data_IF_501080870078
#
_entry.id   IF_501080870078
#
_cell.length_a   1.000
_cell.length_b   1.000
_cell.length_c   1.000
_cell.angle_alpha   90.00
_cell.angle_beta   90.00
_cell.angle_gamma   90.00
#
_symmetry.space_group_name_H-M   'P 1'
#
loop_
_entity.id
_entity.type
_entity.pdbx_description
1 polymer ?
#
# COMPACT_ATOMS: atom_id res chain seq x y z
N UNK A 1 -26.02 6.90 24.69
CA UNK A 1 -25.43 7.57 23.17
C UNK A 1 -25.45 6.65 22.31
N UNK A 2 -26.18 6.01 21.77
CA UNK A 2 -25.78 4.46 21.00
C UNK A 2 -25.38 5.42 19.07
N UNK A 3 -24.52 4.57 18.61
CA UNK A 3 -24.37 4.85 17.07
C UNK A 3 -23.43 5.51 16.56
N UNK A 4 -22.15 4.81 16.30
CA UNK A 4 -21.79 5.06 14.53
C UNK A 4 -20.35 3.81 14.94
N UNK A 5 -20.13 2.55 15.30
CA UNK A 5 -19.56 1.71 14.67
C UNK A 5 -20.17 1.19 13.91
N UNK A 6 -20.07 1.70 12.78
CA UNK A 6 -20.35 1.27 11.54
C UNK A 6 -19.44 0.25 11.51
N UNK A 7 -19.50 -1.23 11.35
CA UNK A 7 -18.95 -2.28 11.83
C UNK A 7 -17.34 -2.28 10.90
N UNK A 8 -16.48 -1.73 11.82
CA UNK A 8 -15.54 -1.82 10.69
C UNK A 8 -14.71 -2.79 10.02
N UNK A 9 -15.19 -3.84 10.69
CA UNK A 9 -14.89 -5.07 10.12
C UNK A 9 -15.61 -5.46 8.75
N UNK A 10 -16.85 -5.37 8.71
CA UNK A 10 -17.56 -4.92 7.40
C UNK A 10 -17.24 -3.94 6.30
N UNK A 11 -16.22 -3.19 6.76
CA UNK A 11 -16.54 -1.91 6.07
C UNK A 11 -14.75 -2.80 5.66
N UNK A 12 -13.82 -2.98 6.07
CA UNK A 12 -12.34 -3.91 5.99
C UNK A 12 -13.22 -4.46 4.99
N UNK A 13 -13.99 -5.93 5.33
CA UNK A 13 -14.09 -7.04 4.15
C UNK A 13 -15.05 -6.34 2.97
N UNK A 14 -15.35 -5.36 3.26
CA UNK A 14 -16.32 -4.88 1.43
C UNK A 14 -14.93 -4.31 0.79
N UNK A 15 -14.05 -3.46 1.37
CA UNK A 15 -12.63 -3.16 0.53
C UNK A 15 -11.86 -4.11 0.33
N UNK A 16 -11.90 -4.90 0.92
CA UNK A 16 -11.31 -6.43 -0.01
C UNK A 16 -12.16 -7.10 -1.00
N UNK A 17 -13.30 -7.11 -1.15
CA UNK A 17 -13.89 -7.66 -2.13
C UNK A 17 -14.40 -7.13 -2.93
N UNK A 18 -14.46 -5.61 -3.04
CA UNK A 18 -13.71 -4.82 -4.72
C UNK A 18 -12.53 -4.46 -4.74
N UNK A 19 -11.24 -4.68 -3.90
CA UNK A 19 -10.23 -4.41 -4.04
C UNK A 19 -9.97 -5.97 -5.03
N UNK A 20 -10.45 -7.31 -4.60
CA UNK A 20 -10.05 -8.55 -5.49
C UNK A 20 -11.01 -8.29 -6.68
N UNK A 21 -11.85 -8.36 -6.43
CA UNK A 21 -12.56 -7.84 -8.04
C UNK A 21 -11.93 -6.95 -9.18
N UNK A 22 -11.26 -5.72 -8.57
CA UNK A 22 -10.33 -5.06 -9.43
C UNK A 22 -9.01 -5.45 -9.39
N UNK A 23 -8.40 -5.64 -8.95
CA UNK A 23 -7.35 -7.00 -9.15
C UNK A 23 -7.46 -8.18 -9.77
N UNK A 24 -8.47 -9.19 -10.01
CA UNK A 24 -8.57 -10.01 -11.12
C UNK A 24 -8.94 -9.37 -12.32
N UNK A 25 -9.73 -8.02 -12.46
CA UNK A 25 -10.39 -7.44 -13.91
C UNK A 25 -9.10 -6.88 -14.25
N UNK A 26 -8.10 -6.49 -13.65
CA UNK A 26 -6.87 -5.69 -13.89
C UNK A 26 -5.90 -6.97 -14.70
N UNK A 27 -5.95 -7.64 -13.79
CA UNK A 27 -5.18 -8.65 -14.27
C UNK A 27 -5.35 -9.32 -15.57
N UNK A 28 -6.67 -9.49 -15.90
CA UNK A 28 -7.46 -10.02 -16.94
C UNK A 28 -6.95 -9.22 -18.32
N UNK A 29 -6.80 -7.86 -18.07
CA UNK A 29 -6.95 -6.70 -19.32
C UNK A 29 -5.37 -6.99 -19.26
N UNK A 30 -4.51 -6.79 -18.22
CA UNK A 30 -2.99 -7.18 -18.24
C UNK A 30 -2.46 -8.11 -19.27
N UNK A 31 -3.22 -9.61 -19.48
CA UNK A 31 -2.58 -10.19 -19.90
C UNK A 31 -3.74 -10.10 -21.26
N UNK A 32 -4.55 -9.38 -22.05
CA UNK A 32 -5.06 -9.70 -22.81
C UNK A 32 -4.36 -8.60 -23.65
N UNK A 33 -3.67 -7.48 -23.22
CA UNK A 33 -3.05 -6.73 -23.53
C UNK A 33 -2.23 -7.22 -24.24
N UNK A 34 -1.18 -7.78 -23.22
CA UNK A 34 0.37 -9.00 -23.43
C UNK A 34 -0.23 -9.53 -25.02
N UNK A 35 -1.74 -10.20 -24.62
CA UNK A 35 -1.60 -11.37 -26.08
C UNK A 35 -1.85 -10.30 -27.54
N UNK A 36 -2.46 -9.11 -27.21
CA UNK A 36 -3.08 -8.66 -28.92
C UNK A 36 -1.44 -8.14 -29.05
N UNK A 37 -0.55 -7.34 -28.17
CA UNK A 37 0.77 -6.95 -28.83
C UNK A 37 1.43 -7.72 -28.95
N UNK A 38 1.66 -9.15 -28.60
CA UNK A 38 2.22 -10.35 -29.19
C UNK A 38 1.40 -11.18 -30.02
N UNK A 39 0.34 -11.11 -30.42
CA UNK A 39 -0.39 -12.35 -31.24
C UNK A 39 0.35 -11.91 -32.82
N UNK A 40 0.61 -10.85 -33.18
CA UNK A 40 1.73 -10.42 -34.88
C UNK A 40 2.92 -11.80 -34.90
N UNK A 41 2.54 -12.18 -36.07
CA UNK A 41 4.20 -13.41 -35.98
C UNK A 41 5.47 -12.11 -36.35
N UNK A 42 6.62 -11.91 -35.27
CA UNK A 42 7.77 -11.29 -35.95
C UNK A 42 7.92 -11.03 -37.18
N UNK A 43 8.13 -9.64 -37.92
CA UNK A 43 8.34 -9.25 -38.85
C UNK A 43 10.14 -10.47 -39.18
N UNK A 44 10.12 -11.14 -40.54
CA UNK A 44 11.26 -11.84 -40.53
C UNK A 44 12.37 -11.55 -40.24
N UNK A 45 12.94 -9.97 -40.44
CA UNK A 45 14.15 -9.29 -40.56
C UNK A 45 14.37 -8.99 -38.49
N UNK A 46 13.65 -9.55 -37.42
CA UNK A 46 13.87 -9.88 -36.05
C UNK A 46 13.48 -10.68 -35.41
N UNK A 47 13.63 -11.83 -36.59
CA UNK A 47 13.43 -13.41 -36.23
C UNK A 47 14.46 -13.82 -35.63
N UNK A 48 15.83 -13.44 -36.12
CA UNK A 48 17.03 -13.90 -35.74
C UNK A 48 17.38 -13.27 -34.78
N UNK A 49 16.81 -11.71 -34.31
CA UNK A 49 17.75 -10.74 -33.41
C UNK A 49 17.10 -11.15 -32.13
N UNK A 50 15.57 -11.89 -31.96
CA UNK A 50 15.14 -12.19 -30.55
C UNK A 50 14.74 -14.24 -30.54
N UNK A 51 15.50 -15.03 -29.86
CA UNK A 51 14.96 -15.95 -29.86
C UNK A 51 13.55 -16.21 -29.90
N UNK A 52 12.22 -16.55 -30.75
CA UNK A 52 11.25 -16.98 -30.19
C UNK A 52 10.69 -17.29 -28.98
N UNK A 53 11.44 -17.54 -27.89
CA UNK A 53 11.14 -17.69 -26.39
C UNK A 53 10.93 -16.47 -25.97
N UNK A 54 11.66 -15.37 -25.90
CA UNK A 54 11.60 -14.11 -25.06
C UNK A 54 10.64 -12.78 -26.12
N UNK A 55 9.91 -12.75 -25.04
CA UNK A 55 8.40 -12.21 -25.49
C UNK A 55 7.40 -12.26 -26.37
N UNK A 56 7.20 -13.27 -27.72
CA UNK A 56 6.47 -14.00 -28.61
C UNK A 56 5.82 -15.19 -28.01
N UNK A 57 6.16 -16.24 -26.86
CA UNK A 57 4.56 -15.84 -25.96
C UNK A 57 4.47 -15.43 -24.89
N UNK A 58 2.87 -15.65 -24.27
CA UNK A 58 2.26 -15.11 -23.73
C UNK A 58 2.85 -15.47 -22.27
N UNK A 59 3.41 -16.33 -22.14
CA UNK A 59 4.32 -16.65 -20.98
C UNK A 59 5.66 -15.51 -20.58
N UNK A 60 6.37 -16.19 -21.90
CA UNK A 60 7.55 -14.99 -22.02
C UNK A 60 7.58 -13.50 -21.93
N UNK A 61 6.07 -13.05 -22.78
CA UNK A 61 5.82 -11.81 -22.55
C UNK A 61 5.22 -11.38 -21.14
N UNK A 62 4.66 -11.87 -20.89
CA UNK A 62 4.33 -11.67 -19.48
C UNK A 62 5.51 -11.54 -18.12
N UNK A 63 6.68 -12.53 -18.34
CA UNK A 63 7.63 -12.63 -17.41
C UNK A 63 8.32 -11.28 -18.06
N UNK A 64 8.76 -11.30 -19.17
CA UNK A 64 9.09 -9.93 -19.52
C UNK A 64 9.42 -8.50 -19.03
N UNK A 65 7.56 -8.99 -18.87
CA UNK A 65 6.84 -7.29 -17.83
C UNK A 65 7.20 -7.44 -16.65
N UNK A 66 6.64 -8.69 -15.96
CA UNK A 66 7.13 -8.79 -14.70
C UNK A 66 8.45 -8.71 -14.12
N UNK A 67 9.18 -8.69 -14.70
CA UNK A 67 11.09 -9.10 -14.76
C UNK A 67 11.20 -7.28 -14.98
N UNK A 68 10.77 -6.56 -15.90
CA UNK A 68 11.02 -5.25 -16.39
C UNK A 68 10.67 -4.63 -14.77
N UNK A 69 9.77 -4.80 -14.10
CA UNK A 69 8.76 -4.51 -13.13
C UNK A 69 9.82 -4.59 -12.01
N UNK A 70 10.05 -5.83 -11.52
CA UNK A 70 10.68 -6.64 -10.57
C UNK A 70 11.99 -6.38 -10.47
N UNK A 71 12.61 -5.76 -11.84
CA UNK A 71 13.95 -5.22 -11.73
C UNK A 71 13.73 -3.56 -10.39
N UNK A 72 12.72 -3.02 -10.10
CA UNK A 72 12.41 -2.21 -8.99
C UNK A 72 12.23 -2.82 -7.31
N UNK A 73 12.10 -4.45 -7.40
CA UNK A 73 12.04 -5.11 -6.16
C UNK A 73 13.20 -6.43 -6.46
N UNK A 74 14.23 -6.06 -6.45
CA UNK A 74 15.42 -7.29 -6.27
C UNK A 74 16.28 -6.90 -5.55
N UNK A 75 16.22 -7.95 -4.47
CA UNK A 75 16.69 -7.95 -3.29
C UNK A 75 18.22 -8.30 -4.18
N UNK A 76 19.07 -7.60 -3.45
CA UNK A 76 20.87 -7.44 -3.61
C UNK A 76 21.21 -9.27 -3.52
N UNK A 77 21.37 -9.67 -5.23
CA UNK A 77 21.21 -10.92 -5.22
C UNK A 77 22.72 -12.08 -4.95
N UNK A 78 22.54 -12.53 -4.34
CA UNK A 78 23.67 -13.56 -3.88
C UNK A 78 23.88 -14.72 -4.56
N UNK A 79 24.59 -14.90 -5.85
CA UNK A 79 24.79 -16.23 -6.54
C UNK A 79 24.92 -15.42 -8.07
N UNK A 80 25.19 -16.64 -9.03
CA UNK A 80 26.02 -16.63 -10.68
C UNK A 80 24.32 -16.87 -10.61
N UNK A 81 23.75 -16.42 -12.24
CA UNK A 81 22.57 -16.47 -12.82
C UNK A 81 22.45 -17.80 -13.84
N UNK A 82 21.92 -18.40 -13.70
CA UNK A 82 21.36 -19.37 -14.38
C UNK A 82 21.13 -19.35 -16.18
N UNK A 83 21.50 -20.09 -17.42
CA UNK A 83 21.31 -19.76 -18.57
C UNK A 83 19.98 -19.40 -18.60
N UNK A 84 18.35 -19.72 -18.43
CA UNK A 84 17.56 -19.07 -18.30
C UNK A 84 17.23 -17.72 -17.82
N UNK A 85 17.99 -16.95 -16.64
CA UNK A 85 18.38 -15.91 -16.12
C UNK A 85 19.13 -15.09 -17.16
N UNK A 86 20.02 -15.70 -17.57
CA UNK A 86 21.19 -15.09 -18.20
C UNK A 86 20.59 -14.73 -19.59
N UNK A 87 19.78 -15.21 -20.21
CA UNK A 87 19.04 -15.35 -21.30
C UNK A 87 17.48 -14.82 -21.02
N UNK A 88 17.28 -13.95 -20.37
CA UNK A 88 16.06 -13.64 -20.17
C UNK A 88 14.28 -13.88 -20.40
N UNK A 89 14.62 -15.84 -19.71
CA UNK A 89 13.81 -16.64 -20.01
C UNK A 89 12.80 -16.79 -18.47
N UNK A 90 11.94 -16.28 -18.24
CA UNK A 90 11.45 -16.27 -17.04
C UNK A 90 10.58 -17.13 -17.52
N UNK A 91 10.90 -18.98 -17.30
CA UNK A 91 9.62 -19.85 -17.25
C UNK A 91 8.95 -19.79 -16.54
N UNK A 92 7.48 -19.24 -16.62
CA UNK A 92 6.62 -19.21 -15.79
C UNK A 92 5.82 -20.38 -15.53
N UNK A 93 5.80 -21.03 -14.46
CA UNK A 93 5.73 -22.51 -14.02
C UNK A 93 4.60 -22.41 -13.58
N UNK A 94 3.55 -21.70 -14.31
CA UNK A 94 1.70 -21.33 -13.89
C UNK A 94 1.20 -20.96 -15.96
N UNK A 95 0.31 -21.51 -16.30
CA UNK A 95 0.27 -20.49 -17.61
C UNK A 95 -0.73 -19.28 -17.05
N UNK A 96 0.00 -18.53 -17.95
CA UNK A 96 -0.66 -16.79 -18.18
C UNK A 96 -2.19 -16.96 -17.80
N UNK A 97 -2.92 -17.40 -18.04
CA UNK A 97 -4.49 -17.35 -17.79
C UNK A 97 -5.09 -17.86 -16.07
N UNK A 98 -3.87 -18.69 -15.87
CA UNK A 98 -4.14 -18.72 -13.94
C UNK A 98 -3.45 -18.35 -13.22
N UNK A 99 -2.50 -17.28 -13.67
CA UNK A 99 -1.83 -15.87 -12.65
C UNK A 99 -3.02 -15.18 -12.05
N UNK A 100 -4.27 -15.21 -12.65
CA UNK A 100 -5.15 -14.15 -12.27
C UNK A 100 -5.43 -15.01 -10.33
N UNK A 101 -5.00 -15.64 -10.34
CA UNK A 101 -5.16 -16.55 -9.53
C UNK A 101 -4.16 -16.93 -8.28
N UNK A 102 -2.66 -16.21 -8.89
CA UNK A 102 -1.52 -15.94 -7.82
C UNK A 102 -1.83 -14.29 -7.73
N UNK A 103 -2.82 -13.06 -8.01
CA UNK A 103 -2.77 -12.57 -6.79
C UNK A 103 -2.47 -12.24 -5.80
N UNK A 104 -1.64 -11.34 -5.01
CA UNK A 104 -2.08 -11.59 -3.62
C UNK A 104 -3.48 -11.22 -3.05
N UNK A 105 -3.95 -11.73 -1.85
CA UNK A 105 -5.60 -11.08 -1.33
C UNK A 105 -5.06 -9.90 -0.99
N UNK A 106 -6.06 -9.20 -1.14
CA UNK A 106 -6.00 -7.41 -0.14
C UNK A 106 -6.05 -7.61 0.85
N UNK A 107 -6.41 -8.71 1.58
CA UNK A 107 -6.38 -8.72 3.07
C UNK A 107 -5.71 -9.59 3.57
N UNK A 108 -4.53 -9.57 4.36
CA UNK A 108 -3.98 -10.70 5.03
C UNK A 108 -4.92 -11.46 6.31
N UNK A 109 -4.63 -12.26 6.21
CA UNK A 109 -4.70 -13.16 7.56
C UNK A 109 -4.81 -12.31 9.08
N UNK A 110 -5.81 -12.24 9.52
CA UNK A 110 -5.88 -12.11 11.39
C UNK A 110 -4.59 -12.29 11.61
N UNK A 111 -4.13 -11.34 13.04
CA UNK A 111 -3.03 -11.60 13.55
C UNK A 111 -3.09 -12.38 14.93
N UNK A 112 -2.54 -13.23 15.51
CA UNK A 112 -2.64 -13.80 16.76
C UNK A 112 -2.63 -12.99 18.16
N UNK A 113 -3.62 -13.38 18.65
CA UNK A 113 -3.74 -12.34 19.85
C UNK A 113 -2.99 -12.08 20.68
N UNK A 114 -2.00 -13.02 20.59
CA UNK A 114 -0.65 -12.64 21.74
C UNK A 114 0.00 -11.34 21.69
N UNK A 115 0.24 -11.79 19.85
CA UNK A 115 1.34 -11.12 18.71
C UNK A 115 0.36 -9.53 18.90
N UNK A 116 -0.41 -9.15 18.90
CA UNK A 116 -0.97 -8.05 18.90
C UNK A 116 -1.39 -7.22 20.29
N UNK A 117 -1.25 -8.07 21.57
CA UNK A 117 -1.48 -7.48 22.80
C UNK A 117 0.26 -7.16 23.09
N UNK A 118 1.22 -8.00 22.67
CA UNK A 118 2.74 -7.79 22.40
C UNK A 118 2.99 -6.57 21.57
N UNK A 119 2.14 -6.22 20.26
CA UNK A 119 2.85 -4.91 19.52
C UNK A 119 1.76 -3.66 20.18
N UNK A 120 1.23 -3.90 20.69
CA UNK A 120 -0.02 -2.82 21.37
C UNK A 120 0.76 -2.17 22.57
N UNK A 121 1.54 -3.15 23.08
CA UNK A 121 2.42 -2.36 23.90
C UNK A 121 3.34 -1.65 24.03
N UNK A 122 4.54 -2.60 22.56
CA UNK A 122 5.96 -1.39 21.99
C UNK A 122 5.48 -0.53 21.73
N UNK A 123 4.51 -0.40 20.61
CA UNK A 123 3.67 0.84 20.11
C UNK A 123 3.41 1.83 20.47
N UNK A 124 2.79 1.57 21.57
CA UNK A 124 2.21 2.92 22.76
C UNK A 124 3.75 3.58 23.64
N UNK A 125 4.47 2.19 23.89
CA UNK A 125 6.10 2.51 24.44
C UNK A 125 6.45 3.54 23.62
N UNK A 126 6.36 3.55 22.17
CA UNK A 126 7.23 4.13 21.04
C UNK A 126 7.04 5.39 20.80
N UNK A 127 5.01 5.54 20.85
CA UNK A 127 4.05 6.87 20.67
C UNK A 127 4.56 7.51 21.89
N UNK A 128 4.81 6.89 23.64
CA UNK A 128 5.04 8.20 24.26
C UNK A 128 6.34 8.49 24.40
N UNK A 129 7.24 7.46 23.95
CA UNK A 129 8.69 8.37 23.62
C UNK A 129 8.86 9.47 22.67
N UNK A 130 8.05 9.12 21.89
CA UNK A 130 7.95 10.18 20.45
C UNK A 130 7.00 11.71 21.13
N UNK A 131 5.92 11.39 21.78
CA UNK A 131 5.27 12.37 22.72
C UNK A 131 6.25 12.93 23.14
N UNK A 132 6.59 12.64 24.25
CA UNK A 132 7.65 13.45 25.44
C UNK A 132 8.88 14.28 24.67
N UNK A 133 9.15 13.77 23.34
CA UNK A 133 10.55 13.82 22.37
C UNK A 133 9.57 15.59 22.27
N UNK A 134 8.44 15.94 21.53
CA UNK A 134 7.78 16.96 20.83
C UNK A 134 7.57 17.58 22.08
N UNK A 135 7.15 17.63 22.98
CA UNK A 135 6.35 18.73 23.92
C UNK A 135 7.24 19.18 25.53
N UNK A 136 7.47 19.82 25.75
CA UNK A 136 8.14 20.44 26.75
C UNK A 136 7.42 20.17 28.18
N UNK A 137 7.71 19.22 28.81
CA UNK A 137 7.55 19.14 30.42
C UNK A 137 6.09 18.49 30.81
N UNK A 138 5.21 18.00 29.95
CA UNK A 138 4.07 17.21 30.34
C UNK A 138 4.00 15.84 29.91
N UNK A 139 4.50 14.73 30.94
CA UNK A 139 4.31 13.64 30.77
C UNK A 139 2.46 13.32 30.05
N UNK A 140 1.66 13.44 29.10
CA UNK A 140 0.81 13.00 28.46
C UNK A 140 1.03 11.11 28.37
N UNK A 141 -0.14 10.70 28.78
CA UNK A 141 0.08 9.36 28.59
C UNK A 141 -1.02 8.75 27.21
N UNK A 142 -0.03 8.46 26.49
CA UNK A 142 -0.53 8.13 24.79
C UNK A 142 -1.02 7.07 24.81
N UNK A 143 -2.69 6.71 24.45
CA UNK A 143 -3.18 5.40 24.31
C UNK A 143 -3.31 4.99 22.68
N UNK A 144 -3.37 4.24 22.00
CA UNK A 144 -3.99 3.59 21.33
C UNK A 144 -4.88 4.04 20.83
N UNK A 145 -5.07 4.05 19.85
CA UNK A 145 -7.12 4.24 19.16
C UNK A 145 -7.62 2.78 18.98
N UNK A 146 -8.79 2.93 19.77
CA UNK A 146 -9.90 2.07 19.96
C UNK A 146 -10.27 1.20 18.73
N UNK A 147 -9.86 1.31 17.63
CA UNK A 147 -9.69 0.61 16.39
C UNK A 147 -8.73 -0.28 15.99
N UNK A 148 -7.51 -0.02 16.24
CA UNK A 148 -6.06 -1.02 16.71
C UNK A 148 -6.51 -2.33 16.62
N UNK A 149 -7.49 -2.43 18.09
CA UNK A 149 -7.32 -4.19 18.00
C UNK A 149 -7.73 -4.89 17.10
N UNK A 150 -9.57 -3.85 16.74
CA UNK A 150 -10.45 -4.65 16.12
C UNK A 150 -9.95 -4.60 14.35
N UNK A 151 -9.52 -3.72 13.84
CA UNK A 151 -8.42 -3.85 12.44
C UNK A 151 -7.64 -5.00 12.94
N UNK A 152 -6.38 -5.19 13.67
CA UNK A 152 -5.00 -6.14 13.70
C UNK A 152 -6.44 -7.86 13.62
N UNK A 153 -6.96 -7.68 14.57
CA UNK A 153 -8.50 -9.22 14.57
C UNK A 153 -8.93 -9.36 13.29
N UNK A 154 -9.28 -8.00 12.36
CA UNK A 154 -9.83 -8.62 11.00
C UNK A 154 -9.24 -8.91 10.11
N UNK A 155 -7.97 -8.34 10.21
CA UNK A 155 -6.76 -8.20 9.00
C UNK A 155 -5.58 -8.13 9.64
N UNK A 156 -4.56 -8.85 9.58
CA UNK A 156 -2.90 -7.72 9.58
C UNK A 156 -1.96 -7.26 7.84
N UNK A 157 -3.19 -6.25 7.73
CA UNK A 157 -2.61 -5.48 6.91
C UNK A 157 -3.64 -5.66 5.34
N UNK A 158 -3.38 -4.58 4.68
CA UNK A 158 -4.36 -4.33 4.00
C UNK A 158 -3.40 -3.64 2.64
N UNK A 159 -3.48 -4.67 1.27
CA UNK A 159 -2.97 -3.87 0.26
C UNK A 159 -4.03 -3.07 -0.63
N UNK A 160 -3.44 -1.68 -1.37
CA UNK A 160 -4.17 -1.16 -2.43
C UNK A 160 -4.78 -1.79 -3.48
N UNK A 161 -5.70 -1.62 -3.99
CA UNK A 161 -6.22 -2.12 -5.02
C UNK A 161 -5.15 -1.79 -6.66
N UNK A 162 -5.79 -3.03 -7.60
CA UNK A 162 -4.45 -2.91 -8.44
C UNK A 162 -3.53 -3.57 -8.75
N UNK A 163 -3.07 -3.93 -9.40
CA UNK A 163 -1.57 -4.66 -9.88
C UNK A 163 -0.38 -3.99 -9.47
N UNK A 164 0.14 -4.48 -9.30
CA UNK A 164 1.70 -3.51 -8.90
C UNK A 164 2.52 -2.95 -10.12
N UNK A 165 2.16 -3.98 -11.50
CA UNK A 165 2.60 -3.12 -12.42
C UNK A 165 1.62 -1.86 -13.15
N UNK A 166 0.67 -1.74 -12.52
CA UNK A 166 -0.10 -0.64 -12.92
C UNK A 166 -0.26 0.52 -11.90
N UNK A 167 -0.34 0.06 -10.51
CA UNK A 167 -0.70 0.91 -9.43
C UNK A 167 0.53 1.47 -8.34
N UNK A 168 1.35 1.18 -8.39
CA UNK A 168 2.81 1.51 -7.93
C UNK A 168 2.47 0.90 -6.07
N UNK A 169 2.68 -0.46 -6.25
CA UNK A 169 2.69 -1.50 -4.81
C UNK A 169 2.41 -0.65 -3.75
N UNK A 170 1.15 -0.22 -3.47
CA UNK A 170 0.51 0.48 -2.57
C UNK A 170 -0.06 -0.13 -1.40
N UNK A 171 0.15 -0.16 -0.29
CA UNK A 171 0.05 -0.96 1.09
C UNK A 171 -0.75 0.18 2.00
N UNK A 172 -1.70 -0.12 2.15
CA UNK A 172 -2.71 0.76 3.02
C UNK A 172 -2.62 0.73 4.06
N UNK A 173 -2.48 -0.45 4.92
CA UNK A 173 -2.08 -1.03 6.51
C UNK A 173 -1.36 -1.66 6.08
N UNK A 174 0.34 -1.58 6.73
CA UNK A 174 1.47 -2.28 7.38
C UNK A 174 0.67 -3.87 7.72
N UNK A 175 1.72 -4.77 7.48
CA UNK A 175 2.13 -5.65 8.61
C UNK A 175 2.18 -5.59 9.82
N UNK A 176 1.35 -6.04 10.79
CA UNK A 176 2.06 -5.56 12.54
C UNK A 176 3.61 -5.52 12.89
N UNK A 177 4.44 -6.33 12.08
CA UNK A 177 5.77 -6.07 12.11
C UNK A 177 6.44 -4.94 12.15
N UNK A 178 5.63 -4.29 10.99
CA UNK A 178 6.03 -3.20 10.31
C UNK A 178 5.52 -1.74 10.67
N UNK A 179 4.50 -2.13 11.45
CA UNK A 179 3.85 -0.73 12.46
C UNK A 179 5.22 -0.22 13.38
N UNK A 180 5.63 0.89 12.94
CA UNK A 180 6.64 1.38 14.33
C UNK A 180 6.77 3.33 14.22
N UNK A 181 6.45 3.59 15.29
CA UNK A 181 6.49 4.97 15.46
C UNK A 181 8.19 5.41 16.19
N UNK A 182 8.30 6.26 14.91
CA UNK A 182 9.46 7.09 15.42
C UNK A 182 9.97 8.56 15.43
N UNK A 183 11.07 9.17 15.91
CA UNK A 183 11.02 10.56 16.10
C UNK A 183 10.62 11.24 14.75
N UNK A 184 11.39 10.96 13.42
CA UNK A 184 10.80 11.56 12.46
C UNK A 184 9.37 11.13 11.51
N UNK A 185 8.56 10.14 11.92
CA UNK A 185 7.77 9.88 11.33
C UNK A 185 6.60 11.04 10.92
N UNK A 186 6.46 12.23 12.19
CA UNK A 186 5.93 13.21 11.79
C UNK A 186 6.45 14.62 11.13
N UNK A 187 7.29 14.26 10.70
CA UNK A 187 8.49 15.30 10.14
C UNK A 187 7.57 16.04 8.46
N UNK A 188 7.30 15.21 7.94
CA UNK A 188 6.45 15.51 7.11
C UNK A 188 5.00 16.19 6.83
N UNK A 189 4.47 15.82 7.53
CA UNK A 189 3.22 15.86 8.05
C UNK A 189 2.66 16.99 8.98
N UNK A 190 3.83 17.60 9.80
CA UNK A 190 3.62 18.11 10.81
C UNK A 190 3.17 19.98 10.52
N UNK A 191 3.71 20.26 8.92
CA UNK A 191 3.42 21.68 8.18
C UNK A 191 1.95 22.16 8.23
N UNK A 192 1.45 20.94 7.77
CA UNK A 192 0.37 20.86 6.91
C UNK A 192 -0.36 20.49 7.82
N UNK A 193 -0.02 19.83 8.83
CA UNK A 193 -0.89 19.99 10.37
C UNK A 193 -1.33 21.27 11.09
N UNK A 194 -0.48 21.82 11.62
CA UNK A 194 -0.09 23.24 11.67
C UNK A 194 -1.40 24.44 10.95
N UNK A 195 -1.08 24.24 9.56
CA UNK A 195 -2.01 24.14 8.19
C UNK A 195 -3.56 24.55 8.30
N UNK A 196 -3.93 23.39 9.24
CA UNK A 196 -5.29 22.85 9.27
C UNK A 196 -5.82 22.98 10.55
N UNK A 197 -4.75 23.87 11.41
CA UNK A 197 -5.03 24.31 12.58
C UNK A 197 -5.19 22.90 13.58
N UNK A 198 -4.22 22.10 13.77
CA UNK A 198 -3.69 20.65 14.81
C UNK A 198 -2.50 20.70 14.36
N UNK A 199 -1.97 20.57 15.83
CA UNK A 199 -1.04 19.70 16.43
C UNK A 199 -0.70 18.56 16.40
N UNK A 200 0.12 17.83 15.97
CA UNK A 200 0.57 16.68 16.17
C UNK A 200 1.07 15.99 17.16
N UNK A 201 0.89 14.97 18.19
CA UNK A 201 1.36 14.58 19.39
C UNK A 201 2.14 13.54 19.07
N UNK A 202 1.86 12.63 18.77
CA UNK A 202 2.29 11.42 18.32
C UNK A 202 1.46 10.83 16.73
N UNK A 203 2.43 9.47 15.88
CA UNK A 203 1.85 8.99 15.42
C UNK A 203 2.75 7.54 14.62
N UNK A 204 2.32 6.86 13.79
CA UNK A 204 3.22 6.16 13.25
C UNK A 204 2.59 6.17 11.66
N UNK A 205 3.25 5.68 10.89
CA UNK A 205 2.92 5.00 9.40
C UNK A 205 2.33 4.20 9.29
N UNK A 206 0.73 4.47 9.05
CA UNK A 206 -0.16 3.05 9.19
C UNK A 206 0.53 2.35 7.47
N UNK A 207 0.86 3.15 6.71
CA UNK A 207 0.84 2.55 5.23
C UNK A 207 1.63 3.65 4.66
N UNK A 208 1.77 2.95 3.02
CA UNK A 208 2.59 3.40 2.35
C UNK A 208 2.86 3.08 0.57
N UNK A 209 3.49 3.61 -0.03
CA UNK A 209 3.85 3.54 -1.49
C UNK A 209 5.30 3.56 -1.51
N UNK A 210 6.16 3.16 -2.76
CA UNK A 210 7.87 3.10 -3.10
C UNK A 210 8.17 4.28 -3.09
N UNK A 211 7.26 5.44 -3.46
CA UNK A 211 7.74 7.19 -3.86
C UNK A 211 6.45 8.00 -3.41
N UNK A 212 5.17 7.89 -3.62
CA UNK A 212 4.38 8.62 -3.96
C UNK A 212 3.36 8.85 -2.86
N UNK A 213 2.70 7.93 -1.72
CA UNK A 213 1.86 8.00 -1.37
C UNK A 213 2.42 7.13 0.33
N UNK A 214 2.09 8.28 1.16
CA UNK A 214 2.68 7.51 2.58
C UNK A 214 1.25 8.12 3.35
N UNK A 215 0.65 7.09 4.67
CA UNK A 215 -0.14 7.02 4.69
C UNK A 215 -0.16 7.05 6.61
N UNK A 216 -0.47 8.04 7.23
CA UNK A 216 -0.39 7.84 8.74
C UNK A 216 -1.25 7.80 10.00
N UNK A 217 -1.29 6.84 11.00
CA UNK A 217 -2.09 7.51 12.15
C UNK A 217 -1.44 8.53 12.95
N UNK A 218 -2.27 9.62 13.50
CA UNK A 218 -2.11 10.40 13.67
C UNK A 218 -2.74 10.91 15.15
N UNK A 219 -2.26 10.86 16.08
CA UNK A 219 -2.70 11.50 17.33
C UNK A 219 -2.91 13.28 17.39
N UNK A 220 -3.31 13.95 17.21
CA UNK A 220 -3.69 15.41 17.45
C UNK A 220 -4.88 16.15 18.18
N UNK A 221 -4.69 17.49 18.32
CA UNK A 221 -5.86 18.39 18.95
C UNK A 221 -5.51 19.72 18.51
N UNK A 222 -6.82 20.18 18.16
CA UNK A 222 -6.75 21.41 17.53
C UNK A 222 -5.76 22.99 18.03
N UNK A 223 -5.43 23.32 17.29
CA UNK A 223 -4.11 24.65 17.74
C UNK A 223 -4.40 25.41 18.92
N UNK A 224 -5.62 25.74 19.12
CA UNK A 224 -6.54 26.96 20.11
C UNK A 224 -7.16 26.03 21.41
N UNK A 225 -6.95 24.66 21.48
CA UNK A 225 -7.43 23.65 22.48
C UNK A 225 -6.33 23.54 23.37
N UNK A 226 -6.30 23.87 24.53
CA UNK A 226 -5.16 23.62 25.20
C UNK A 226 -5.43 22.48 26.49
N UNK A 227 -6.91 21.90 26.08
CA UNK A 227 -7.43 21.27 26.82
C UNK A 227 -7.41 19.64 26.34
N UNK A 228 -6.54 18.51 27.50
CA UNK A 228 -6.46 17.70 27.45
C UNK A 228 -7.09 16.65 26.74
N UNK A 229 -8.12 16.88 26.84
CA UNK A 229 -9.67 15.62 26.63
C UNK A 229 -9.92 15.61 25.25
N UNK A 230 -9.20 16.93 24.76
CA UNK A 230 -9.68 16.90 23.01
C UNK A 230 -8.44 16.00 22.18
N UNK A 231 -7.96 15.27 22.33
CA UNK A 231 -6.98 14.76 21.15
C UNK A 231 -7.69 13.32 20.89
N UNK A 232 -7.09 13.21 19.26
CA UNK A 232 -7.89 12.43 18.60
C UNK A 232 -7.32 12.18 17.49
N UNK A 233 -7.41 10.31 17.28
CA UNK A 233 -7.26 9.71 16.26
C UNK A 233 -7.51 10.31 15.11
N UNK A 234 -6.84 10.04 14.21
CA UNK A 234 -7.05 10.53 12.68
C UNK A 234 -6.15 10.10 11.76
N UNK A 235 -6.64 9.67 9.93
CA UNK A 235 -5.47 9.11 9.34
C UNK A 235 -5.34 10.47 8.57
N UNK A 236 -3.94 10.85 8.29
CA UNK A 236 -3.24 11.74 7.24
C UNK A 236 -3.00 10.87 5.96
N UNK A 237 -3.39 10.79 4.80
CA UNK A 237 -2.87 10.14 3.58
C UNK A 237 -2.36 11.38 2.43
N UNK A 238 -1.24 11.07 2.36
CA UNK A 238 -0.08 12.31 1.46
C UNK A 238 0.12 11.64 0.30
N UNK A 239 -0.68 11.89 -0.77
CA UNK A 239 -0.05 11.92 -1.62
C UNK A 239 0.83 12.64 -2.37
N UNK A 240 2.14 12.96 -3.00
CA UNK A 240 2.97 13.72 -3.10
C UNK A 240 2.79 15.31 -2.72
N UNK A 241 2.20 16.22 -3.00
CA UNK A 241 2.37 17.07 -2.40
C UNK A 241 0.38 17.93 -1.88
N UNK A 242 -0.43 16.84 -2.04
CA UNK A 242 -1.55 16.40 -1.57
C UNK A 242 -1.84 16.44 -0.18
N UNK A 243 -2.64 16.18 1.09
CA UNK A 243 -2.30 15.90 2.44
C UNK A 243 -4.20 15.44 2.16
N UNK A 244 -5.06 14.15 2.50
CA UNK A 244 -5.81 14.58 3.03
C UNK A 244 -6.08 14.02 4.29
N UNK A 245 -6.97 14.95 5.14
CA UNK A 245 -7.66 14.23 6.95
C UNK A 245 -8.64 13.84 6.85
N UNK A 246 -8.76 12.22 7.20
CA UNK A 246 -9.84 11.66 7.83
C UNK A 246 -10.02 11.25 9.68
N UNK A 247 -11.33 11.56 9.84
CA UNK A 247 -11.59 11.62 11.21
C UNK A 247 -11.30 9.89 11.92
N UNK A 248 -11.57 9.18 10.72
CA UNK A 248 -11.27 7.76 11.31
C UNK A 248 -10.43 6.27 10.23
N UNK A 249 -10.17 5.47 10.49
CA UNK A 249 -10.37 4.45 9.62
C UNK A 249 -11.06 4.04 9.38
N UNK A 250 -12.19 4.15 9.83
CA UNK A 250 -13.52 3.65 8.67
C UNK A 250 -14.09 4.68 7.68
N UNK A 251 -13.63 5.88 7.69
CA UNK A 251 -14.00 6.94 6.73
C UNK A 251 -12.74 6.73 5.50
N UNK A 252 -11.49 6.72 5.93
CA UNK A 252 -10.42 6.28 5.16
C UNK A 252 -11.04 5.08 3.76
N UNK A 253 -10.84 4.27 4.77
CA UNK A 253 -11.28 2.92 3.80
C UNK A 253 -12.54 3.27 3.23
N UNK A 254 -13.62 3.92 3.78
CA UNK A 254 -14.69 3.89 2.56
C UNK A 254 -14.51 5.34 1.61
N UNK A 255 -13.67 6.18 1.59
CA UNK A 255 -13.20 7.00 1.04
C UNK A 255 -12.26 6.21 -0.10
N UNK A 256 -11.60 5.12 0.28
CA UNK A 256 -11.12 4.86 -0.50
C UNK A 256 -11.33 3.54 -1.66
N UNK A 257 -11.94 2.64 -0.89
CA UNK A 257 -13.30 1.99 -1.65
C UNK A 257 -14.30 2.66 -2.88
N UNK A 258 -14.51 3.49 -2.64
CA UNK A 258 -15.42 4.31 -3.18
C UNK A 258 -14.76 4.85 -4.18
N UNK A 259 -13.72 5.29 -4.11
CA UNK A 259 -12.28 5.86 -4.91
C UNK A 259 -12.06 4.56 -6.17
N UNK A 260 -11.75 3.46 -5.78
CA UNK A 260 -11.61 2.18 -6.46
C UNK A 260 -12.63 1.62 -7.01
N UNK A 261 -13.75 1.80 -6.53
CA UNK A 261 -15.56 1.49 -7.33
C UNK A 261 -15.48 2.36 -8.62
N UNK A 262 -15.43 3.38 -8.47
CA UNK A 262 -15.00 4.78 -9.18
C UNK A 262 -14.26 5.17 -10.38
N UNK A 263 -12.95 4.22 -10.61
CA UNK A 263 -11.84 4.39 -11.06
C UNK A 263 -11.88 2.83 -11.67
N UNK A 264 -11.42 2.60 -13.10
CA UNK A 264 -11.06 1.47 -13.51
C UNK A 264 -10.40 1.17 -13.16
N UNK A 265 -9.15 1.99 -13.02
CA UNK A 265 -7.51 1.50 -12.84
C UNK A 265 -6.96 1.00 -11.64
N UNK A 266 -8.18 1.11 -10.59
CA UNK A 266 -7.49 0.78 -9.17
C UNK A 266 -7.31 1.86 -8.30
N UNK A 267 -6.33 1.55 -7.41
CA UNK A 267 -5.92 2.55 -6.09
C UNK A 267 -5.77 4.20 -7.26
N UNK A 268 -5.42 5.13 -6.48
CA UNK A 268 -5.10 6.46 -6.88
C UNK A 268 -4.15 5.63 -7.67
N UNK A 269 -3.86 6.55 -8.73
CA UNK A 269 -3.20 6.54 -9.61
C UNK A 269 -2.20 7.95 -9.13
N UNK A 270 -1.14 7.36 -8.66
CA UNK A 270 0.10 8.41 -7.99
C UNK A 270 0.49 8.51 -9.18
N UNK A 271 0.54 10.26 -9.69
CA UNK A 271 1.41 10.36 -11.33
C UNK A 271 2.90 10.18 -11.00
N UNK A 272 3.03 8.73 -11.80
CA UNK A 272 4.53 8.75 -12.48
C UNK A 272 4.97 9.57 -12.73
N UNK A 273 5.73 10.48 -12.47
CA UNK A 273 6.29 11.14 -12.90
C UNK A 273 7.24 10.05 -13.94
N UNK A 274 6.49 10.12 -14.91
CA UNK A 274 7.46 9.64 -16.31
C UNK A 274 8.67 10.43 -16.60
N UNK A 275 10.04 10.05 -16.25
CA UNK A 275 10.86 10.03 -16.33
C UNK A 275 11.09 10.00 -17.41
N UNK A 276 11.20 10.85 -18.43
CA UNK A 276 11.20 10.97 -20.25
C UNK A 276 12.58 10.25 -20.45
N UNK A 277 12.99 9.02 -19.73
CA UNK A 277 14.16 8.29 -20.24
C UNK A 277 13.81 7.33 -20.93
N UNK A 278 12.56 6.86 -21.86
CA UNK A 278 12.45 5.61 -22.92
C UNK A 278 11.41 6.74 -24.16
N UNK A 279 12.11 6.82 -25.53
CA UNK A 279 11.14 6.87 -26.33
C UNK A 279 9.82 5.83 -26.59
N UNK A 280 8.95 5.79 -27.12
CA UNK A 280 7.94 5.21 -27.47
C UNK A 280 8.16 4.38 -28.84
#
# INVERSE_FOLDING_TARGET
MGSNHQDLAAIIQRYGQVANAVNQREMERLIEEVRQKWATNPPPEVEHLYKRGEGWTEEGAFALCIRDIAGLWIPDRQGQRCEAEEMDQVLLHVPVDELVNEIPAPLADPAPLDKMVEKAVLLRAQLQTQSDQSASSNTRNIELPEDFKELMSVTNGINGAGVPAVTDQTVLVHSLNNQRAGPTSLEYISDSLKRRGYVAQAGWELGSSHQHRQIYYVSCHKTNDTDDANDSWRIFDRADVNIDMYESLAHFLQHETAYVEENPGGAQRNYMVVRDCYPF
#
